data_IF_868195219931
#
_entry.id   IF_868195219931
#
_cell.length_a   1.000
_cell.length_b   1.000
_cell.length_c   1.000
_cell.angle_alpha   90.00
_cell.angle_beta   90.00
_cell.angle_gamma   90.00
#
_symmetry.space_group_name_H-M   'P 1'
#
loop_
_entity.id
_entity.type
_entity.pdbx_description
1 polymer ?
#
# COMPACT_ATOMS: atom_id res chain seq x y z
N UNK A 1 8.89 -1.72 16.18
CA UNK A 1 10.14 -0.70 17.27
C UNK A 1 9.42 0.85 17.23
N UNK A 2 9.06 1.50 16.35
CA UNK A 2 8.82 2.82 16.05
C UNK A 2 7.05 2.93 16.55
N UNK A 3 6.48 2.24 16.55
CA UNK A 3 5.01 2.06 17.30
C UNK A 3 5.26 2.10 18.69
N UNK A 4 6.35 1.72 19.59
CA UNK A 4 6.74 2.00 20.88
C UNK A 4 7.44 2.79 20.95
N UNK A 5 7.64 3.86 20.54
CA UNK A 5 7.78 5.24 20.47
C UNK A 5 6.82 6.11 20.64
N UNK A 6 5.64 6.36 20.01
CA UNK A 6 4.82 6.67 19.91
C UNK A 6 3.90 6.74 21.53
N UNK A 7 4.11 4.87 21.78
CA UNK A 7 3.10 5.13 23.11
C UNK A 7 4.37 5.35 23.90
N UNK A 8 5.56 5.13 24.32
CA UNK A 8 6.21 6.14 25.47
C UNK A 8 5.85 7.29 25.00
N UNK A 9 5.71 8.41 24.28
CA UNK A 9 5.60 10.09 24.45
C UNK A 9 4.09 9.73 24.68
N UNK A 10 3.23 9.16 24.44
CA UNK A 10 1.59 9.45 25.14
C UNK A 10 1.61 8.93 26.36
N UNK A 11 2.68 8.51 27.20
CA UNK A 11 2.21 7.49 28.73
C UNK A 11 3.35 8.45 29.36
N UNK A 12 3.85 9.06 28.44
CA UNK A 12 5.15 10.41 28.95
C UNK A 12 4.13 11.12 30.72
N UNK A 13 4.25 10.89 31.35
CA UNK A 13 3.12 11.65 32.17
C UNK A 13 3.06 12.98 32.93
N UNK A 14 4.52 13.61 32.43
CA UNK A 14 4.56 15.05 31.89
C UNK A 14 3.13 15.71 30.71
N UNK A 15 2.59 14.89 29.90
CA UNK A 15 1.47 15.39 28.81
C UNK A 15 0.14 15.08 29.45
N UNK A 16 -0.09 13.92 30.42
CA UNK A 16 -0.98 13.94 31.09
C UNK A 16 -2.02 14.71 31.84
N UNK A 17 -0.64 15.22 32.61
CA UNK A 17 -0.84 16.55 34.04
C UNK A 17 -1.26 17.72 32.97
N UNK A 18 -1.23 18.04 31.43
CA UNK A 18 -1.07 19.29 30.87
C UNK A 18 -2.75 18.93 30.29
N UNK A 19 -3.02 17.75 29.89
CA UNK A 19 -4.51 18.05 29.55
C UNK A 19 -5.32 18.61 30.98
N UNK A 20 -5.56 17.84 31.98
CA UNK A 20 -6.10 18.88 32.99
C UNK A 20 -6.07 20.32 32.89
N UNK A 21 -5.52 20.58 32.31
CA UNK A 21 -5.41 22.63 32.85
C UNK A 21 -5.24 22.97 31.41
N UNK A 22 -6.60 22.60 29.83
CA UNK A 22 -6.19 23.28 28.93
C UNK A 22 -6.53 24.11 28.86
N UNK A 23 -7.70 24.66 29.79
CA UNK A 23 -8.25 26.55 29.88
C UNK A 23 -7.30 27.21 30.27
N UNK A 24 -6.17 26.94 31.75
CA UNK A 24 -4.94 28.04 31.70
C UNK A 24 -4.14 27.98 31.01
N UNK A 25 -3.80 26.96 29.95
CA UNK A 25 -2.78 26.81 28.92
C UNK A 25 -3.40 27.85 27.76
N UNK A 26 -4.49 27.75 27.71
CA UNK A 26 -5.51 28.48 26.31
C UNK A 26 -4.98 30.16 26.59
N UNK A 27 -5.86 30.52 27.95
CA UNK A 27 -5.74 31.97 28.60
C UNK A 27 -4.27 32.06 28.59
N UNK A 28 -3.42 31.47 29.06
CA UNK A 28 -1.75 31.75 28.95
C UNK A 28 -1.48 32.12 27.61
N UNK A 29 -1.74 31.38 26.93
CA UNK A 29 -1.61 31.66 25.27
C UNK A 29 -2.22 32.80 24.36
N UNK A 30 -2.65 33.37 24.58
CA UNK A 30 -3.10 34.95 24.90
C UNK A 30 -2.19 35.95 25.21
N UNK A 31 -1.49 35.74 26.15
CA UNK A 31 -0.03 36.84 26.84
C UNK A 31 0.94 37.07 25.37
N UNK A 32 0.95 37.94 25.22
CA UNK A 32 2.01 39.08 24.42
C UNK A 32 3.44 38.58 24.91
N UNK A 33 3.85 37.93 24.33
CA UNK A 33 5.78 37.58 23.72
C UNK A 33 5.76 36.32 24.94
N UNK A 34 4.82 35.99 25.53
CA UNK A 34 5.11 34.42 26.68
C UNK A 34 3.91 33.34 26.29
N UNK A 35 3.00 33.64 24.89
CA UNK A 35 1.79 32.74 24.37
C UNK A 35 2.17 31.94 23.88
N UNK A 36 3.78 32.08 23.23
CA UNK A 36 3.52 30.82 22.15
C UNK A 36 4.43 29.38 22.70
N UNK A 37 4.79 29.31 24.26
CA UNK A 37 5.19 28.18 24.48
C UNK A 37 4.25 27.41 25.20
N UNK A 38 2.97 28.34 25.90
CA UNK A 38 1.62 27.85 26.40
C UNK A 38 1.16 27.08 24.59
N UNK A 39 1.12 28.04 23.92
CA UNK A 39 0.22 28.14 22.85
C UNK A 39 0.44 26.63 22.10
N UNK A 40 2.29 26.56 21.66
CA UNK A 40 2.76 25.10 21.31
C UNK A 40 2.79 23.83 22.09
N UNK A 41 2.69 23.65 23.52
CA UNK A 41 2.11 22.95 24.06
C UNK A 41 0.79 22.54 24.32
N UNK A 42 -0.16 23.50 23.85
CA UNK A 42 -1.73 23.34 23.89
C UNK A 42 -2.27 22.34 22.46
N UNK A 43 -0.92 23.01 21.30
CA UNK A 43 -1.36 22.72 20.18
C UNK A 43 -1.10 20.81 19.97
N UNK A 44 0.38 20.75 20.59
CA UNK A 44 0.69 19.62 20.53
C UNK A 44 -0.15 18.52 21.63
N UNK A 45 -0.16 19.28 22.69
CA UNK A 45 -1.21 17.90 23.86
C UNK A 45 -2.79 17.45 22.72
N UNK A 46 -3.40 18.47 22.18
CA UNK A 46 -4.40 18.56 21.58
C UNK A 46 -4.10 17.52 20.21
N UNK A 47 -3.21 17.47 19.38
CA UNK A 47 -2.69 16.83 18.39
C UNK A 47 -2.51 15.37 18.76
N UNK A 48 -2.04 15.07 19.69
CA UNK A 48 -1.82 13.88 20.97
C UNK A 48 -3.20 13.32 20.84
N UNK A 49 -4.05 13.78 21.84
CA UNK A 49 -5.33 13.41 22.56
C UNK A 49 -5.90 12.88 21.19
N UNK A 50 -6.24 13.85 19.96
CA UNK A 50 -6.91 13.62 18.31
C UNK A 50 -6.38 12.31 18.21
N UNK A 51 -5.25 12.08 18.11
CA UNK A 51 -4.82 10.80 17.63
C UNK A 51 -4.87 9.94 18.22
N UNK A 52 -4.96 10.10 19.56
CA UNK A 52 -5.02 8.17 20.41
C UNK A 52 -6.64 8.21 20.59
N UNK A 53 -7.33 9.31 20.11
CA UNK A 53 -8.83 9.07 20.73
C UNK A 53 -9.23 8.19 19.29
N UNK A 54 -9.61 7.00 19.12
CA UNK A 54 -10.37 6.17 18.08
C UNK A 54 -8.80 5.25 17.43
N UNK A 55 -7.46 4.90 17.85
CA UNK A 55 -7.30 3.94 17.82
C UNK A 55 -7.56 2.97 19.04
N UNK A 56 -8.40 2.81 19.41
CA UNK A 56 -8.37 1.75 20.87
C UNK A 56 -8.83 0.64 20.61
N UNK A 57 -9.51 0.33 19.52
CA UNK A 57 -10.65 -0.48 18.57
C UNK A 57 -9.31 -1.41 18.01
N UNK A 58 -8.71 -0.62 17.35
CA UNK A 58 -7.89 -1.23 16.20
C UNK A 58 -6.65 -1.74 17.23
N UNK A 59 -6.47 -0.88 17.96
CA UNK A 59 -4.90 -1.57 19.28
C UNK A 59 -5.27 -2.98 19.44
N UNK A 60 -6.96 -3.08 20.34
CA UNK A 60 -7.08 -4.39 20.93
C UNK A 60 -7.41 -5.46 19.62
N UNK A 61 -8.33 -5.28 18.22
CA UNK A 61 -7.99 -6.19 17.34
C UNK A 61 -6.33 -6.43 16.97
N UNK A 62 -5.74 -5.55 16.97
CA UNK A 62 -3.57 -5.95 16.65
C UNK A 62 -3.47 -7.03 17.66
N UNK A 63 -3.99 -6.86 19.18
CA UNK A 63 -3.34 -7.93 20.05
C UNK A 63 -3.94 -9.18 19.75
N UNK A 64 -5.16 -9.23 19.72
CA UNK A 64 -5.93 -10.67 19.49
C UNK A 64 -5.55 -11.23 18.13
N UNK A 65 -4.85 -10.63 17.41
CA UNK A 65 -4.77 -11.15 15.45
C UNK A 65 -3.25 -12.31 16.17
N UNK A 66 -3.66 -13.36 15.75
CA UNK A 66 -2.31 -14.18 15.39
C UNK A 66 -1.99 -14.03 14.02
N UNK A 67 -0.41 -13.63 13.85
CA UNK A 67 -0.03 -13.61 12.77
C UNK A 67 0.97 -14.58 12.23
N UNK A 68 0.52 -15.53 12.46
CA UNK A 68 0.87 -16.95 11.75
C UNK A 68 -0.18 -17.71 11.18
N UNK A 69 -1.26 -17.18 11.07
CA UNK A 69 -2.34 -17.66 9.86
C UNK A 69 -2.19 -17.01 8.69
N UNK A 70 -1.90 -17.78 7.66
CA UNK A 70 -1.73 -17.20 6.55
C UNK A 70 -3.46 -16.32 5.67
N UNK A 71 -3.41 -15.73 6.66
CA UNK A 71 -5.22 -15.28 5.93
C UNK A 71 -5.71 -13.56 6.52
N UNK A 72 -5.87 -12.98 6.13
CA UNK A 72 -6.62 -11.55 5.88
C UNK A 72 -7.77 -11.99 6.83
N UNK A 73 -7.92 -11.48 8.13
CA UNK A 73 -8.99 -11.22 8.69
C UNK A 73 -9.83 -9.93 8.73
N UNK A 74 -11.29 -10.70 7.75
CA UNK A 74 -11.96 -9.83 6.95
C UNK A 74 -12.10 -8.40 8.03
N UNK A 75 -12.21 -8.68 9.37
CA UNK A 75 -13.01 -8.01 10.47
C UNK A 75 -11.61 -6.84 10.89
N UNK A 76 -10.49 -7.48 10.89
CA UNK A 76 -9.55 -6.41 11.10
C UNK A 76 -8.92 -5.74 9.58
N UNK A 77 -9.13 -6.10 8.29
CA UNK A 77 -9.21 -5.17 6.96
C UNK A 77 -10.14 -4.48 7.37
N UNK A 78 -11.80 -4.62 7.70
CA UNK A 78 -12.38 -3.36 7.73
C UNK A 78 -12.41 -2.61 8.54
N UNK A 79 -11.99 -2.96 10.09
CA UNK A 79 -10.99 -2.12 10.71
C UNK A 79 -9.87 -1.06 10.06
N UNK A 80 -9.06 -1.64 9.60
CA UNK A 80 -8.02 -0.78 9.49
C UNK A 80 -8.27 -0.12 8.54
N UNK A 81 -9.70 0.18 7.23
CA UNK A 81 -9.59 0.06 6.06
C UNK A 81 -10.78 1.77 6.80
N UNK A 82 -11.67 1.39 7.84
CA UNK A 82 -12.54 2.40 8.50
C UNK A 82 -11.68 3.28 9.04
N UNK A 83 -10.27 3.36 9.91
CA UNK A 83 -9.74 3.83 10.30
C UNK A 83 -8.58 4.70 9.60
N UNK A 84 -8.31 4.48 8.51
CA UNK A 84 -7.49 4.84 7.70
C UNK A 84 -8.16 6.23 6.85
N UNK A 85 -9.30 5.52 6.50
CA UNK A 85 -10.03 7.11 6.62
C UNK A 85 -10.56 7.88 7.54
N UNK A 86 -10.85 7.26 8.32
CA UNK A 86 -11.03 8.29 9.96
C UNK A 86 -9.57 9.18 10.23
N UNK A 87 -8.46 8.47 9.95
CA UNK A 87 -7.17 9.08 10.47
C UNK A 87 -6.49 10.18 9.56
N UNK A 88 -7.15 9.94 8.42
CA UNK A 88 -6.11 10.78 6.96
C UNK A 88 -6.84 12.22 7.71
N UNK A 89 -7.91 12.72 7.58
CA UNK A 89 -8.45 14.06 8.17
C UNK A 89 -7.83 15.17 9.50
N UNK A 90 -7.36 14.07 10.45
CA UNK A 90 -6.61 13.80 11.52
C UNK A 90 -5.16 14.40 11.41
N UNK A 91 -4.76 13.50 10.30
CA UNK A 91 -3.00 13.77 10.84
C UNK A 91 -2.58 14.94 10.14
N UNK A 92 -4.03 15.29 8.63
CA UNK A 92 -3.81 16.42 7.89
C UNK A 92 -3.86 17.56 8.96
N UNK A 93 -5.04 17.24 9.45
CA UNK A 93 -5.46 18.84 10.77
C UNK A 93 -4.18 18.80 11.69
N UNK A 94 -3.41 17.52 12.11
CA UNK A 94 -2.69 17.85 13.06
C UNK A 94 -1.32 18.20 12.33
N UNK A 95 -0.90 17.82 11.30
CA UNK A 95 0.47 18.36 10.54
C UNK A 95 0.17 20.17 10.41
N UNK A 96 -0.65 20.29 9.62
CA UNK A 96 -1.35 21.59 9.63
C UNK A 96 -0.77 22.75 10.71
N UNK A 97 -1.47 22.27 11.86
CA UNK A 97 -1.48 22.95 13.34
C UNK A 97 0.38 22.95 14.01
N UNK A 98 0.48 21.74 13.76
CA UNK A 98 1.60 21.55 14.27
C UNK A 98 2.90 22.97 13.46
N UNK A 99 3.13 22.91 12.34
CA UNK A 99 3.77 23.53 11.03
C UNK A 99 3.28 25.16 11.68
N UNK A 100 2.29 25.56 12.06
CA UNK A 100 1.56 27.13 12.32
C UNK A 100 2.16 27.26 13.69
N UNK A 101 2.90 26.67 14.70
CA UNK A 101 3.30 27.06 16.11
C UNK A 101 4.49 28.18 15.86
N UNK A 102 4.71 29.20 16.24
CA UNK A 102 5.95 29.60 15.98
C UNK A 102 6.64 29.61 17.72
N UNK A 103 8.01 29.06 17.27
CA UNK A 103 8.53 28.83 18.23
C UNK A 103 9.43 30.05 19.08
N UNK A 104 9.34 31.27 18.62
CA UNK A 104 10.00 31.95 19.02
C UNK A 104 9.93 32.11 20.48
N UNK A 105 10.91 32.08 21.59
CA UNK A 105 11.05 32.57 23.24
C UNK A 105 10.66 30.88 23.72
N UNK A 106 10.02 30.12 22.84
CA UNK A 106 9.80 28.67 23.24
C UNK A 106 11.12 27.90 23.81
N UNK A 107 11.18 27.26 24.64
CA UNK A 107 12.43 26.57 25.47
C UNK A 107 12.60 25.74 24.51
N UNK A 108 14.25 25.33 24.53
CA UNK A 108 14.21 23.84 23.36
C UNK A 108 13.86 22.79 24.08
N UNK A 109 14.00 22.43 25.65
CA UNK A 109 13.12 21.40 25.81
C UNK A 109 11.70 21.13 25.56
N UNK A 110 10.50 22.09 25.49
CA UNK A 110 9.27 22.55 24.79
C UNK A 110 9.39 21.72 23.22
N UNK A 111 10.07 22.66 22.41
CA UNK A 111 10.25 22.72 21.12
C UNK A 111 10.80 21.64 20.03
N UNK A 112 11.38 21.08 20.92
CA UNK A 112 12.48 19.61 20.30
C UNK A 112 11.20 18.76 20.33
N UNK A 113 10.35 18.41 21.43
CA UNK A 113 9.76 17.53 21.38
C UNK A 113 8.68 17.81 20.02
N UNK A 114 8.08 18.82 20.34
CA UNK A 114 7.32 19.61 19.34
C UNK A 114 7.41 19.21 18.09
N UNK A 115 8.96 19.88 17.66
CA UNK A 115 9.36 19.74 16.44
C UNK A 115 9.58 17.94 15.92
N UNK A 116 9.27 17.08 16.62
CA UNK A 116 9.81 15.62 16.61
C UNK A 116 8.28 14.81 15.97
N UNK A 117 6.96 15.54 16.85
CA UNK A 117 5.76 15.27 16.88
C UNK A 117 5.47 15.68 15.37
N UNK A 118 6.32 16.54 14.76
CA UNK A 118 5.78 17.45 13.55
C UNK A 118 6.31 15.91 12.61
N UNK A 119 7.57 15.90 12.73
CA UNK A 119 8.05 15.20 11.85
C UNK A 119 7.69 13.81 11.68
N UNK A 120 6.74 13.19 12.43
CA UNK A 120 6.56 12.11 12.92
C UNK A 120 5.05 12.20 11.74
N UNK A 121 4.12 13.44 12.23
CA UNK A 121 2.88 13.57 11.45
C UNK A 121 3.08 13.78 9.43
N UNK A 122 4.54 14.45 9.39
CA UNK A 122 4.47 14.39 8.06
C UNK A 122 5.41 13.14 7.32
N UNK A 123 6.00 12.63 8.15
CA UNK A 123 5.84 11.26 7.53
C UNK A 123 5.09 9.86 7.61
N UNK A 124 4.05 10.75 8.18
CA UNK A 124 2.56 9.60 8.48
C UNK A 124 1.55 9.98 7.25
N UNK A 125 1.92 11.19 6.88
CA UNK A 125 0.67 11.27 6.33
C UNK A 125 0.24 10.33 4.71
N UNK A 126 1.93 10.10 4.33
CA UNK A 126 1.77 9.85 2.59
C UNK A 126 1.21 8.24 3.19
N UNK A 127 1.33 7.49 4.05
CA UNK A 127 1.40 6.28 4.93
C UNK A 127 -0.10 6.30 4.56
N UNK A 128 -0.54 6.88 5.24
CA UNK A 128 -2.72 7.24 5.77
C UNK A 128 -3.05 7.26 4.00
N UNK A 129 -2.60 7.85 3.60
CA UNK A 129 -3.19 8.76 2.02
C UNK A 129 -3.02 7.28 1.57
N UNK A 130 -2.11 6.30 1.42
CA UNK A 130 -1.96 5.45 0.52
C UNK A 130 -2.53 4.22 1.52
N UNK A 131 -2.57 4.26 2.60
CA UNK A 131 -3.82 3.34 2.90
C UNK A 131 -4.98 3.38 2.97
N UNK A 132 -5.92 5.11 2.56
CA UNK A 132 -6.71 5.32 2.74
C UNK A 132 -7.47 4.98 1.79
N UNK A 133 -6.39 5.20 0.56
CA UNK A 133 -6.85 4.86 -0.86
C UNK A 133 -6.83 3.44 -1.46
N UNK A 134 -5.76 2.51 -0.25
CA UNK A 134 -6.11 1.24 -0.42
C UNK A 134 -7.48 0.88 0.29
N UNK A 135 -7.90 0.95 1.67
CA UNK A 135 -8.88 1.00 1.80
C UNK A 135 -10.37 0.64 0.91
N UNK A 136 -10.54 1.73 0.08
CA UNK A 136 -11.39 1.83 -0.99
C UNK A 136 -11.43 0.47 -1.67
N UNK A 137 -10.41 0.15 -2.27
CA UNK A 137 -10.44 -1.11 -3.11
C UNK A 137 -10.20 -2.33 -2.85
N UNK A 138 -9.91 -2.42 -1.41
CA UNK A 138 -9.54 -3.91 -0.40
C UNK A 138 -10.32 -4.51 -0.16
N UNK A 139 -11.85 -4.35 0.06
CA UNK A 139 -13.50 -5.19 -0.81
C UNK A 139 -13.16 -5.83 -1.48
N UNK A 140 -13.07 -5.04 -2.76
CA UNK A 140 -13.22 -5.84 -3.68
C UNK A 140 -11.61 -6.73 -4.50
N UNK A 141 -10.82 -5.96 -4.11
CA UNK A 141 -9.78 -6.72 -4.20
C UNK A 141 -9.51 -8.00 -3.46
N UNK A 142 -9.70 -8.28 -2.50
CA UNK A 142 -9.87 -9.22 -1.60
C UNK A 142 -11.07 -10.00 -1.17
N UNK A 143 -11.91 -9.63 -1.79
CA UNK A 143 -13.27 -10.73 -2.13
C UNK A 143 -14.13 -10.15 -0.84
N UNK A 144 -14.30 -9.72 -0.15
CA UNK A 144 -14.98 -9.23 0.80
C UNK A 144 -16.77 -9.30 0.64
N UNK A 145 -16.75 -8.52 -0.65
CA UNK A 145 -18.32 -8.31 -0.95
C UNK A 145 -18.27 -9.62 -2.34
N UNK A 146 -18.18 -10.96 -2.12
CA UNK A 146 -18.13 -12.42 -2.59
C UNK A 146 -16.95 -12.58 -3.59
N UNK A 147 -17.01 -13.83 -4.16
CA UNK A 147 -15.57 -14.13 -4.67
C UNK A 147 -15.15 -13.56 -5.65
N UNK A 148 -13.44 -13.40 -5.80
CA UNK A 148 -12.99 -12.21 -6.83
C UNK A 148 -12.09 -13.67 -7.81
N UNK A 149 -11.56 -13.72 -8.87
CA UNK A 149 -10.64 -13.82 -9.24
C UNK A 149 -9.85 -13.53 -10.12
N UNK A 150 -8.78 -13.18 -9.81
CA UNK A 150 -7.99 -11.78 -10.95
C UNK A 150 -6.46 -12.97 -11.36
N UNK A 151 -6.95 -12.51 -12.65
CA UNK A 151 -5.62 -12.90 -13.63
C UNK A 151 -4.59 -12.29 -13.13
N UNK A 152 -3.11 -13.15 -12.55
CA UNK A 152 -1.77 -12.20 -12.58
C UNK A 152 -1.23 -13.03 -13.84
N UNK A 153 0.01 -11.67 -13.85
CA UNK A 153 0.82 -12.38 -15.28
C UNK A 153 2.25 -11.83 -14.62
N UNK A 154 2.82 -12.12 -14.77
CA UNK A 154 4.28 -12.36 -14.28
C UNK A 154 5.08 -11.74 -15.18
N UNK A 155 5.73 -10.35 -14.95
CA UNK A 155 6.73 -9.77 -15.77
C UNK A 155 7.57 -10.24 -15.66
N UNK A 156 8.35 -10.12 -16.41
CA UNK A 156 10.71 -9.84 -16.00
C UNK A 156 11.16 -8.44 -16.74
N UNK A 157 11.32 -7.96 -15.68
CA UNK A 157 11.96 -6.72 -16.56
C UNK A 157 13.72 -6.59 -16.82
N UNK A 158 14.08 -7.54 -16.94
CA UNK A 158 15.43 -8.06 -17.67
C UNK A 158 14.97 -7.87 -19.14
N UNK A 159 13.90 -8.26 -19.68
CA UNK A 159 13.25 -7.93 -21.31
C UNK A 159 11.98 -6.93 -20.68
N UNK A 160 13.04 -5.67 -20.79
CA UNK A 160 11.77 -4.28 -20.76
C UNK A 160 10.88 -4.24 -21.90
N UNK A 161 9.43 -3.91 -21.32
CA UNK A 161 8.53 -4.05 -21.63
C UNK A 161 8.01 -2.97 -20.88
N UNK A 162 7.48 -1.59 -21.46
CA UNK A 162 7.05 -0.62 -20.49
C UNK A 162 5.85 -0.62 -19.60
N UNK A 163 4.89 -2.13 -19.77
CA UNK A 163 4.21 -2.75 -18.70
C UNK A 163 4.41 -3.81 -18.01
N UNK A 164 4.99 -3.66 -17.02
CA UNK A 164 6.02 -4.59 -16.26
C UNK A 164 6.57 -5.54 -16.91
N UNK A 165 7.73 -5.53 -17.84
CA UNK A 165 8.31 -6.58 -18.33
C UNK A 165 7.66 -7.38 -19.27
N UNK A 166 8.96 -8.55 -19.62
CA UNK A 166 8.14 -9.92 -20.70
C UNK A 166 7.65 -10.81 -19.71
N UNK A 167 5.88 -10.85 -20.17
CA UNK A 167 5.16 -11.47 -19.51
C UNK A 167 5.41 -13.37 -19.70
N UNK A 168 6.51 -13.84 -18.66
CA UNK A 168 6.60 -15.00 -18.76
C UNK A 168 5.88 -16.13 -18.11
N UNK A 169 4.77 -15.82 -17.48
CA UNK A 169 3.94 -17.17 -16.86
C UNK A 169 2.93 -15.81 -15.97
N UNK A 170 2.07 -16.73 -15.87
CA UNK A 170 0.08 -16.51 -15.70
C UNK A 170 -0.22 -17.52 -14.45
N UNK A 171 -1.19 -16.98 -13.68
CA UNK A 171 -1.90 -17.97 -13.02
C UNK A 171 -3.05 -17.01 -12.51
N UNK A 172 -4.01 -17.97 -11.44
CA UNK A 172 -5.39 -17.07 -11.58
C UNK A 172 -5.32 -16.61 -9.72
N UNK A 173 -5.27 -15.32 -8.99
CA UNK A 173 -5.85 -15.36 -7.82
C UNK A 173 -7.18 -15.62 -7.34
N UNK A 174 -7.51 -16.71 -6.74
CA UNK A 174 -8.84 -16.46 -6.06
C UNK A 174 -8.68 -15.91 -4.62
N UNK A 175 -9.68 -14.62 -4.46
CA UNK A 175 -9.66 -14.22 -3.11
C UNK A 175 -11.35 -14.25 -3.04
N UNK A 176 -11.04 -14.45 -1.75
CA UNK A 176 -12.53 -15.32 -1.02
C UNK A 176 -12.87 -14.59 0.57
N UNK A 177 -13.23 -13.66 0.93
CA UNK A 177 -13.34 -13.38 2.36
C UNK A 177 -12.28 -13.25 3.10
N UNK A 178 -10.93 -12.30 2.43
CA UNK A 178 -9.40 -12.22 2.42
C UNK A 178 -8.99 -13.13 2.71
N UNK A 179 -9.17 -14.56 1.83
CA UNK A 179 -8.34 -15.98 1.99
C UNK A 179 -7.54 -15.45 0.14
N UNK A 180 -6.65 -15.59 0.52
CA UNK A 180 -6.31 -15.56 -1.30
C UNK A 180 -5.30 -16.64 -1.56
N UNK A 181 -5.76 -17.76 -2.66
CA UNK A 181 -5.70 -18.66 -3.22
C UNK A 181 -5.12 -18.34 -4.81
N UNK A 182 -3.57 -19.05 -4.69
CA UNK A 182 -2.69 -18.99 -6.35
C UNK A 182 -3.28 -20.32 -6.83
N UNK A 183 -3.68 -20.24 -7.84
CA UNK A 183 -3.71 -21.31 -8.64
C UNK A 183 -1.98 -22.07 -9.04
N UNK A 184 -2.43 -23.16 -10.23
CA UNK A 184 -1.05 -23.14 -10.49
C UNK A 184 -0.55 -22.51 -11.61
N UNK A 185 0.72 -21.90 -11.31
CA UNK A 185 1.59 -21.11 -12.26
C UNK A 185 1.43 -22.03 -13.87
N UNK A 186 1.49 -21.29 -14.60
CA UNK A 186 1.74 -21.94 -16.21
C UNK A 186 2.72 -20.88 -16.99
N UNK A 187 3.55 -21.32 -17.57
CA UNK A 187 4.05 -20.84 -18.84
C UNK A 187 3.44 -19.82 -19.86
N UNK A 188 3.77 -19.06 -20.39
CA UNK A 188 3.43 -18.41 -21.67
C UNK A 188 3.91 -18.77 -22.61
N UNK A 189 4.36 -19.96 -22.97
CA UNK A 189 4.88 -21.03 -23.89
C UNK A 189 3.77 -21.60 -25.09
N UNK A 190 2.69 -21.69 -23.84
CA UNK A 190 1.56 -22.22 -25.02
C UNK A 190 0.86 -21.31 -25.40
N UNK A 191 1.28 -19.87 -25.10
CA UNK A 191 -0.18 -19.16 -25.62
C UNK A 191 1.33 -18.32 -26.68
N UNK A 192 2.41 -18.32 -27.05
CA UNK A 192 3.31 -17.65 -27.83
C UNK A 192 3.25 -17.65 -29.39
N UNK A 193 1.93 -18.77 -29.57
CA UNK A 193 1.54 -18.79 -31.06
C UNK A 193 0.15 -18.42 -31.22
N UNK A 194 -0.03 -17.81 -30.38
CA UNK A 194 -1.49 -17.22 -30.47
C UNK A 194 -1.53 -15.93 -30.51
N UNK A 195 -2.42 -15.11 -31.43
CA UNK A 195 -2.69 -14.49 -31.85
C UNK A 195 -4.20 -13.43 -31.56
N UNK A 196 -4.06 -12.53 -30.43
CA UNK A 196 -5.76 -11.98 -30.38
C UNK A 196 -6.07 -10.75 -31.67
N UNK A 197 -7.26 -11.71 -32.68
CA UNK A 197 -7.54 -11.16 -33.82
C UNK A 197 -8.25 -9.56 -33.61
N UNK A 198 -8.67 -9.29 -32.61
CA UNK A 198 -9.14 -7.63 -32.31
C UNK A 198 -8.15 -7.02 -31.21
N UNK A 199 -7.01 -7.01 -31.44
CA UNK A 199 -6.32 -6.23 -30.76
C UNK A 199 -6.11 -4.91 -31.15
N UNK A 200 -6.33 -4.45 -32.51
CA UNK A 200 -6.55 -3.06 -32.79
C UNK A 200 -7.96 -2.49 -32.53
N UNK A 201 -8.88 -3.12 -32.26
CA UNK A 201 -10.14 -2.62 -31.61
C UNK A 201 -10.10 -2.51 -30.02
N UNK A 202 -9.39 -2.94 -29.42
CA UNK A 202 -9.24 -3.35 -28.11
C UNK A 202 -8.30 -2.37 -27.94
N UNK A 203 -7.38 -1.99 -28.61
CA UNK A 203 -6.10 -1.09 -27.73
C UNK A 203 -6.36 0.29 -28.73
N UNK A 204 -7.19 0.53 -29.66
CA UNK A 204 -7.31 1.59 -30.44
C UNK A 204 -6.58 1.98 -31.38
N UNK A 205 -6.99 2.99 -32.10
CA UNK A 205 -6.08 3.39 -33.49
C UNK A 205 -4.98 3.72 -32.92
N UNK A 206 -4.79 4.82 -32.30
CA UNK A 206 -3.29 5.60 -31.92
C UNK A 206 -1.95 4.16 -31.68
N UNK A 207 -2.51 3.22 -31.00
CA UNK A 207 -1.52 2.23 -30.68
C UNK A 207 -2.09 1.21 -31.50
N UNK A 208 -2.79 1.17 -32.39
CA UNK A 208 -2.80 0.04 -33.71
C UNK A 208 -1.84 0.58 -34.91
N UNK A 209 -1.85 2.13 -35.06
CA UNK A 209 -0.70 2.73 -35.98
C UNK A 209 0.42 2.46 -35.63
N UNK A 210 0.88 2.14 -34.18
CA UNK A 210 2.54 2.33 -33.24
C UNK A 210 3.00 0.81 -33.15
N UNK A 211 2.17 -0.12 -32.76
CA UNK A 211 2.52 -1.65 -32.73
C UNK A 211 1.94 -2.21 -33.81
N UNK A 212 1.06 -1.99 -34.52
CA UNK A 212 0.17 -2.96 -35.78
C UNK A 212 -0.42 -4.21 -34.75
N UNK A 213 -0.19 -5.19 -35.41
CA UNK A 213 -0.78 -6.52 -35.53
C UNK A 213 0.05 -7.08 -33.78
N UNK A 214 1.37 -6.79 -33.75
CA UNK A 214 2.15 -7.15 -32.09
C UNK A 214 1.59 -7.42 -31.11
N UNK A 215 0.76 -6.16 -30.83
CA UNK A 215 -0.21 -6.11 -29.51
C UNK A 215 -1.16 -6.93 -29.17
N UNK A 216 -1.61 -7.76 -30.61
CA UNK A 216 -2.26 -9.17 -30.39
C UNK A 216 -1.70 -10.68 -29.78
N UNK A 217 -0.14 -10.23 -29.69
CA UNK A 217 1.09 -11.64 -28.80
C UNK A 217 1.04 -11.56 -27.75
N UNK A 218 0.83 -12.31 -26.92
CA UNK A 218 1.32 -12.28 -25.28
C UNK A 218 2.23 -11.76 -25.32
N UNK A 219 3.91 -12.01 -26.06
CA UNK A 219 4.82 -11.06 -25.73
C UNK A 219 4.92 -10.07 -25.84
N UNK A 220 4.33 -9.23 -26.27
CA UNK A 220 4.17 -8.18 -27.04
C UNK A 220 2.97 -7.14 -26.48
N UNK A 221 2.14 -7.88 -25.49
CA UNK A 221 1.43 -6.84 -25.18
C UNK A 221 1.95 -5.96 -23.95
N UNK A 222 3.02 -6.18 -23.38
CA UNK A 222 3.00 -5.25 -22.44
C UNK A 222 4.13 -4.02 -23.22
N UNK A 223 3.50 -3.70 -24.34
CA UNK A 223 4.68 -2.52 -25.31
C UNK A 223 3.84 -1.31 -24.70
N UNK A 224 2.36 -1.23 -25.12
CA UNK A 224 1.71 -0.36 -24.77
C UNK A 224 1.96 -0.07 -23.46
N UNK A 225 2.44 1.77 -23.07
CA UNK A 225 2.81 1.65 -21.77
C UNK A 225 1.75 2.14 -20.68
N UNK A 226 0.36 2.32 -21.64
CA UNK A 226 -0.55 2.59 -21.30
C UNK A 226 -0.88 0.82 -20.65
N UNK A 227 -1.32 0.67 -18.99
CA UNK A 227 -1.76 -0.54 -18.29
C UNK A 227 -3.01 -0.90 -18.61
N UNK A 228 -4.19 0.20 -19.06
CA UNK A 228 -5.23 0.20 -19.34
C UNK A 228 -5.57 -1.19 -20.47
N UNK A 229 -4.58 -0.33 -21.39
CA UNK A 229 -4.84 -0.83 -22.88
C UNK A 229 -4.23 -2.48 -22.55
N UNK A 230 -2.45 -2.50 -22.53
CA UNK A 230 -1.94 -3.73 -21.95
C UNK A 230 -2.89 -4.45 -21.20
N UNK A 231 -3.31 -4.09 -20.03
CA UNK A 231 -4.11 -5.27 -19.14
C UNK A 231 -5.43 -6.08 -19.78
N UNK A 232 -6.20 -4.80 -20.85
CA UNK A 232 -7.61 -5.31 -21.34
C UNK A 232 -7.22 -6.48 -22.56
N UNK A 233 -5.94 -6.05 -23.02
CA UNK A 233 -5.18 -7.12 -24.17
C UNK A 233 -4.82 -8.54 -23.85
N UNK A 234 -4.63 -8.74 -22.20
CA UNK A 234 -3.74 -10.04 -21.89
C UNK A 234 -5.12 -10.31 -21.40
N UNK A 235 -6.20 -9.68 -20.92
CA UNK A 235 -7.19 -10.23 -20.36
C UNK A 235 -8.37 -10.96 -21.26
N UNK A 236 -8.49 -10.36 -22.43
CA UNK A 236 -8.69 -11.12 -23.37
C UNK A 236 -8.26 -12.14 -24.50
N UNK A 237 -6.86 -12.11 -24.26
CA UNK A 237 -6.22 -13.14 -24.77
C UNK A 237 -6.20 -14.31 -23.34
N UNK A 238 -6.26 -14.43 -22.62
CA UNK A 238 -6.34 -15.89 -21.52
C UNK A 238 -7.97 -16.06 -21.24
N UNK A 239 -8.67 -15.50 -21.65
CA UNK A 239 -10.03 -15.42 -21.34
C UNK A 239 -10.45 -16.29 -22.90
N UNK A 240 -10.06 -15.86 -24.00
CA UNK A 240 -10.59 -16.64 -24.70
C UNK A 240 -9.50 -18.03 -25.24
N UNK A 241 -8.39 -18.33 -24.76
CA UNK A 241 -7.50 -19.20 -25.02
C UNK A 241 -7.13 -20.32 -23.94
N UNK A 242 -7.80 -19.75 -22.88
CA UNK A 242 -7.60 -21.05 -21.42
C UNK A 242 -9.34 -21.24 -21.05
N UNK A 243 -8.79 -22.30 -20.16
CA UNK A 243 -10.28 -22.75 -19.61
C UNK A 243 -10.42 -21.78 -18.24
N UNK A 244 -9.84 -20.64 -17.79
CA UNK A 244 -10.47 -19.75 -16.71
C UNK A 244 -10.90 -18.78 -17.48
N UNK A 245 -12.18 -18.56 -16.98
CA UNK A 245 -12.96 -17.67 -17.32
C UNK A 245 -13.21 -16.91 -16.23
N UNK A 246 -13.37 -15.41 -17.26
CA UNK A 246 -13.96 -14.58 -16.06
C UNK A 246 -13.19 -14.20 -14.89
N UNK A 247 -12.31 -13.78 -15.23
CA UNK A 247 -11.25 -12.95 -14.02
C UNK A 247 -11.70 -11.45 -14.11
N UNK A 248 -12.18 -10.68 -13.06
CA UNK A 248 -12.59 -9.57 -12.75
C UNK A 248 -11.68 -8.84 -13.26
N UNK A 249 -10.09 -8.48 -12.99
CA UNK A 249 -9.68 -8.25 -13.46
C UNK A 249 -7.83 -8.66 -14.03
N UNK A 250 -6.92 -7.70 -14.12
CA UNK A 250 -5.41 -8.18 -14.51
C UNK A 250 -4.62 -7.47 -13.60
N UNK A 251 -3.71 -8.67 -12.71
CA UNK A 251 -2.51 -7.76 -12.21
C UNK A 251 -1.63 -8.38 -12.70
N UNK A 252 -0.18 -6.91 -12.75
CA UNK A 252 0.56 -7.53 -13.24
C UNK A 252 1.75 -7.79 -12.26
N UNK A 253 2.87 -8.92 -11.75
CA UNK A 253 3.97 -8.66 -11.06
C UNK A 253 4.93 -8.94 -11.55
N UNK A 254 5.72 -8.06 -11.48
CA UNK A 254 7.60 -7.90 -11.60
C UNK A 254 8.54 -9.01 -10.12
N UNK A 255 9.60 -8.93 -10.30
CA UNK A 255 10.20 -8.99 -9.39
C UNK A 255 10.82 -8.02 -8.32
N UNK A 256 10.45 -6.87 -8.36
CA UNK A 256 10.53 -6.21 -7.27
C UNK A 256 9.54 -5.95 -6.80
N UNK A 257 8.28 -6.27 -7.34
CA UNK A 257 6.84 -6.25 -6.22
C UNK A 257 7.15 -8.16 -5.80
N UNK A 258 7.58 -9.21 -6.28
CA UNK A 258 7.52 -9.85 -5.24
C UNK A 258 9.22 -9.93 -4.22
N UNK A 259 10.17 -9.31 -4.68
CA UNK A 259 11.03 -8.49 -3.77
C UNK A 259 10.40 -7.75 -2.17
N UNK A 260 9.34 -7.11 -2.74
CA UNK A 260 8.62 -6.45 -1.62
C UNK A 260 7.64 -7.31 -1.23
N UNK A 261 7.04 -8.24 -1.23
CA UNK A 261 6.22 -9.18 -0.63
C UNK A 261 6.99 -10.03 0.51
N UNK A 262 8.79 -10.16 -0.20
CA UNK A 262 9.66 -10.80 0.35
C UNK A 262 10.00 -10.49 1.66
N UNK A 263 9.98 -8.77 1.39
CA UNK A 263 10.78 -8.06 2.53
C UNK A 263 9.52 -8.14 3.74
N UNK A 264 8.19 -8.79 3.84
CA UNK A 264 7.46 -8.74 4.74
C UNK A 264 7.48 -10.52 5.06
N UNK A 265 7.29 -11.06 4.54
CA UNK A 265 6.86 -12.20 4.34
C UNK A 265 8.14 -13.30 5.07
N UNK A 266 9.29 -12.82 4.23
CA UNK A 266 10.69 -13.49 4.80
C UNK A 266 11.53 -13.96 3.73
N UNK A 267 12.24 -15.01 3.45
CA UNK A 267 12.99 -15.41 2.58
C UNK A 267 12.05 -17.12 2.26
N UNK A 268 12.36 -17.16 0.70
CA UNK A 268 11.65 -18.31 0.01
C UNK A 268 12.79 -19.26 0.18
N UNK A 269 12.17 -20.41 0.10
CA UNK A 269 12.95 -21.74 -0.34
C UNK A 269 12.91 -22.38 -2.09
N UNK A 270 13.57 -21.89 -2.70
CA UNK A 270 13.50 -22.62 -4.23
C UNK A 270 14.66 -23.62 -4.67
N UNK A 271 14.12 -24.58 -4.43
CA UNK A 271 15.11 -25.97 -4.56
C UNK A 271 16.27 -25.95 -3.43
N UNK A 272 17.05 -26.25 -3.63
CA UNK A 272 17.81 -26.41 -2.34
C UNK A 272 18.37 -24.97 -1.94
N UNK A 273 18.31 -24.08 -2.35
CA UNK A 273 18.64 -22.52 -2.18
C UNK A 273 17.30 -21.73 -1.21
N UNK A 274 17.73 -21.32 -0.38
CA UNK A 274 17.30 -20.13 0.26
C UNK A 274 17.03 -18.63 0.16
N UNK A 275 16.36 -17.98 -1.27
CA UNK A 275 16.65 -16.76 -1.62
C UNK A 275 16.00 -15.73 -0.28
N UNK A 276 16.79 -14.92 -0.16
CA UNK A 276 16.58 -13.78 0.47
C UNK A 276 15.37 -12.77 -0.21
N UNK A 277 14.80 -11.17 -0.15
CA UNK A 277 14.59 -10.48 -0.62
C UNK A 277 15.54 -9.59 -1.58
N UNK A 278 16.68 -9.50 -0.76
CA UNK A 278 18.04 -8.79 -1.62
C UNK A 278 18.16 -10.01 -2.71
N UNK A 279 18.34 -10.88 -3.05
CA UNK A 279 18.36 -11.62 -3.95
C UNK A 279 17.77 -12.13 -4.79
N UNK A 280 16.31 -12.06 -4.79
CA UNK A 280 15.16 -12.31 -5.55
C UNK A 280 15.58 -11.77 -7.06
N UNK A 281 15.56 -10.51 -6.99
CA UNK A 281 15.75 -9.64 -8.46
C UNK A 281 16.67 -10.27 -9.08
N UNK A 282 17.74 -10.70 -8.75
CA UNK A 282 19.26 -10.99 -9.34
C UNK A 282 18.73 -12.45 -9.61
N UNK A 283 18.29 -13.40 -8.87
CA UNK A 283 18.19 -14.54 -9.40
C UNK A 283 17.02 -14.75 -10.56
N UNK A 284 15.56 -14.03 -10.39
CA UNK A 284 15.09 -14.15 -11.70
C UNK A 284 15.64 -13.37 -13.14
N UNK A 285 15.95 -11.79 -12.63
CA UNK A 285 16.75 -11.68 -13.87
C UNK A 285 17.73 -12.24 -14.36
N UNK A 286 18.43 -12.72 -14.10
CA UNK A 286 20.09 -13.32 -14.26
C UNK A 286 20.57 -15.00 -14.20
N UNK A 287 19.31 -15.48 -13.51
CA UNK A 287 19.74 -17.25 -12.70
C UNK A 287 18.98 -17.93 -13.21
N UNK A 288 17.56 -17.17 -14.21
CA UNK A 288 16.78 -18.32 -15.01
C UNK A 288 17.10 -18.36 -16.37
N UNK A 289 18.39 -17.43 -16.88
CA UNK A 289 18.75 -17.50 -18.41
C UNK A 289 19.87 -18.62 -18.27
#
# INVERSE_FOLDING_TARGET
>A
VETQSFYNLANASSIQGVGSNLIQWTIASYMPLLGNAPHALREATFTVNELLAGTDKLQAKLRETNTAEQFIDPELLALLSTTAVEFKPKVEAASARLKNINYTLVPSQLSEPIQKLQLQMDKALPIVDEASKFAEIAPELLGLNGQRRWLVVFGNTAEARPSSGFPGGWGIITADQGKLKLSKLESNDRLSNVQLKNSAEIAGQEADELYGSDLGRVLDMGLSPDFEIAGKLLWNLYTENTDEKDPVGVITMDEHALQSLMWVTGPVKVGDKQLSADAIVDYVTKGVY
#
